data_IF_885226374800
#
_entry.id   IF_885226374800
#
_cell.length_a   1.000
_cell.length_b   1.000
_cell.length_c   1.000
_cell.angle_alpha   90.00
_cell.angle_beta   90.00
_cell.angle_gamma   90.00
#
_symmetry.space_group_name_H-M   'P 1'
#
loop_
_entity.id
_entity.type
_entity.pdbx_description
1 polymer ?
#
# COMPACT_ATOMS: atom_id res chain seq x y z
N UNK A 1 11.69 0.45 -38.61
CA UNK A 1 11.72 -0.22 -37.09
C UNK A 1 10.77 0.14 -36.75
N UNK A 2 9.38 -0.28 -36.88
CA UNK A 2 7.74 -0.38 -36.06
C UNK A 2 8.57 -0.58 -34.69
N UNK A 3 7.98 -0.03 -33.76
CA UNK A 3 7.96 0.15 -32.18
C UNK A 3 6.24 -0.60 -32.13
N UNK A 4 6.76 -2.10 -31.87
CA UNK A 4 5.17 -2.63 -31.56
C UNK A 4 4.69 -2.14 -30.14
N UNK A 5 3.64 -1.81 -30.08
CA UNK A 5 2.63 -0.95 -29.23
C UNK A 5 2.35 -1.86 -28.38
N UNK A 6 2.72 -2.97 -27.35
CA UNK A 6 2.07 -3.97 -26.46
C UNK A 6 1.13 -3.47 -26.22
N UNK A 7 -0.44 -4.13 -26.78
CA UNK A 7 -1.44 -3.75 -26.43
C UNK A 7 -1.69 -3.58 -25.02
N UNK A 8 -2.63 -2.72 -24.51
CA UNK A 8 -3.09 -2.16 -23.15
C UNK A 8 -4.11 -3.39 -22.86
N UNK A 9 -3.69 -4.83 -22.18
CA UNK A 9 -4.67 -5.93 -21.64
C UNK A 9 -5.83 -4.70 -20.77
N UNK A 10 -6.94 -5.37 -21.67
CA UNK A 10 -8.36 -4.53 -20.55
C UNK A 10 -8.37 -5.09 -19.16
N UNK A 11 -8.20 -4.56 -18.34
CA UNK A 11 -8.47 -5.28 -16.91
C UNK A 11 -10.08 -5.70 -17.39
N UNK A 12 -10.39 -6.82 -17.29
CA UNK A 12 -11.92 -7.14 -17.18
C UNK A 12 -12.38 -7.31 -15.52
N UNK A 13 -13.47 -5.89 -16.05
CA UNK A 13 -14.39 -6.25 -14.19
C UNK A 13 -14.17 -5.08 -13.54
N UNK A 14 -13.65 -4.08 -14.37
CA UNK A 14 -14.04 -2.20 -14.00
C UNK A 14 -14.47 -1.68 -15.15
N UNK A 15 -15.48 -1.45 -14.74
CA UNK A 15 -16.82 -0.75 -15.44
C UNK A 15 -17.37 0.35 -14.56
N UNK A 16 -16.62 1.52 -14.57
CA UNK A 16 -17.34 2.60 -14.31
C UNK A 16 -17.48 3.39 -15.01
N UNK A 17 -18.51 4.47 -15.30
CA UNK A 17 -18.13 5.53 -16.31
C UNK A 17 -19.38 6.43 -15.59
N UNK A 18 -19.62 6.57 -14.51
CA UNK A 18 -20.21 7.25 -13.53
C UNK A 18 -20.68 7.04 -12.34
N UNK A 19 -20.50 8.27 -11.34
CA UNK A 19 -20.82 8.43 -9.89
C UNK A 19 -22.09 8.08 -9.33
N UNK A 20 -23.26 8.47 -10.46
CA UNK A 20 -24.38 8.46 -10.10
C UNK A 20 -25.03 6.71 -10.85
N UNK A 21 -24.14 5.70 -11.03
CA UNK A 21 -24.61 4.41 -11.21
C UNK A 21 -24.72 3.80 -10.14
N UNK A 22 -25.69 2.36 -9.89
CA UNK A 22 -25.61 2.09 -8.65
C UNK A 22 -24.11 1.41 -8.31
N UNK A 23 -23.40 1.55 -7.19
CA UNK A 23 -22.35 0.80 -6.90
C UNK A 23 -22.52 -0.58 -6.52
N UNK A 24 -21.69 -1.55 -7.19
CA UNK A 24 -21.55 -2.84 -7.09
C UNK A 24 -20.51 -3.21 -6.54
N UNK A 25 -19.36 -3.07 -6.40
CA UNK A 25 -18.22 -3.15 -6.08
C UNK A 25 -16.80 -1.61 -5.17
N UNK A 26 -17.07 -1.98 -4.03
CA UNK A 26 -15.72 -1.12 -3.86
C UNK A 26 -14.36 -1.44 -3.21
N UNK A 27 -13.29 -0.96 -3.61
CA UNK A 27 -11.73 -1.08 -2.95
C UNK A 27 -12.11 -0.06 -1.97
N UNK A 28 -11.70 0.01 -0.46
CA UNK A 28 -11.54 0.11 0.51
C UNK A 28 -10.02 0.30 0.88
N UNK A 29 -9.55 1.20 1.71
CA UNK A 29 -7.88 1.02 2.39
C UNK A 29 -8.61 1.28 4.27
N UNK A 30 -8.63 0.39 4.61
CA UNK A 30 -8.90 -0.02 6.39
C UNK A 30 -7.75 1.12 6.91
N UNK A 31 -8.03 2.18 7.76
CA UNK A 31 -6.70 2.87 8.41
C UNK A 31 -5.58 2.17 9.17
N UNK A 32 -4.89 1.99 9.29
CA UNK A 32 -3.52 1.61 9.59
C UNK A 32 -2.68 2.03 10.23
N UNK A 33 -1.39 1.29 10.41
CA UNK A 33 -0.06 2.63 11.29
C UNK A 33 0.10 3.14 10.31
N UNK A 34 0.09 3.70 9.49
CA UNK A 34 0.26 5.43 8.57
C UNK A 34 -0.17 6.53 9.39
N UNK A 35 -0.97 6.75 10.25
CA UNK A 35 -1.36 7.63 10.91
C UNK A 35 -0.18 7.41 12.81
N UNK A 36 0.64 6.45 13.17
CA UNK A 36 1.29 6.85 13.98
C UNK A 36 2.50 6.72 13.32
N UNK A 37 2.80 7.16 12.32
CA UNK A 37 3.99 8.45 11.72
C UNK A 37 3.43 9.75 11.25
N UNK A 38 2.49 10.44 11.85
CA UNK A 38 2.10 11.63 11.74
C UNK A 38 2.81 12.12 13.08
N UNK A 39 3.25 13.48 13.11
CA UNK A 39 3.98 14.37 14.05
C UNK A 39 2.92 15.55 13.56
N UNK A 40 3.24 16.50 14.67
CA UNK A 40 2.79 17.86 14.43
C UNK A 40 3.19 18.65 13.43
N UNK A 41 4.83 18.47 13.27
CA UNK A 41 5.50 19.12 12.24
C UNK A 41 5.67 18.77 10.78
N UNK A 42 4.78 17.42 10.62
CA UNK A 42 4.48 16.60 9.20
C UNK A 42 3.20 17.99 9.14
N UNK A 43 2.01 17.90 10.01
CA UNK A 43 0.75 18.35 9.77
C UNK A 43 0.41 18.82 8.24
N UNK A 44 0.92 20.36 7.96
CA UNK A 44 0.54 21.12 7.39
C UNK A 44 0.96 20.37 5.41
N UNK A 45 2.02 19.54 5.81
CA UNK A 45 2.47 18.88 4.88
C UNK A 45 1.45 18.06 4.33
N UNK A 46 1.44 17.23 4.86
CA UNK A 46 0.41 16.29 5.14
C UNK A 46 -1.03 16.42 4.77
N UNK A 47 -1.16 17.87 5.16
CA UNK A 47 -2.79 18.39 4.90
C UNK A 47 -3.74 17.54 6.14
N UNK A 48 -2.77 17.40 7.23
CA UNK A 48 -3.94 17.46 8.49
C UNK A 48 -3.82 17.99 9.75
N UNK A 49 -4.91 18.06 10.16
CA UNK A 49 -5.17 18.91 11.71
C UNK A 49 -4.86 18.76 12.67
N UNK A 50 -5.06 17.53 12.83
CA UNK A 50 -4.97 16.85 13.96
C UNK A 50 -4.61 15.02 13.91
N UNK A 51 -4.25 14.47 15.00
CA UNK A 51 -3.88 12.97 14.69
C UNK A 51 -5.03 12.37 15.42
N UNK A 52 -5.22 11.38 14.17
CA UNK A 52 -6.52 10.65 14.50
C UNK A 52 -6.53 9.77 15.55
N UNK A 53 -7.54 9.62 16.01
CA UNK A 53 -7.17 8.71 17.31
C UNK A 53 -7.34 7.00 16.42
N UNK A 54 -6.25 6.01 16.25
CA UNK A 54 -6.88 5.28 15.33
C UNK A 54 -8.17 3.98 15.49
N UNK A 55 -7.81 3.60 17.07
CA UNK A 55 -9.45 2.56 17.07
C UNK A 55 -9.85 3.26 16.74
N UNK A 56 -10.80 4.46 17.53
CA UNK A 56 -11.79 5.23 16.90
C UNK A 56 -12.09 5.09 15.17
N UNK A 57 -11.15 5.75 14.28
CA UNK A 57 -10.83 5.44 13.01
C UNK A 57 -11.60 4.40 12.44
N UNK A 58 -10.73 3.03 13.01
CA UNK A 58 -10.80 1.98 12.39
C UNK A 58 -12.58 1.58 12.63
N UNK A 59 -12.91 2.50 14.13
CA UNK A 59 -14.27 1.71 14.03
C UNK A 59 -14.99 2.39 13.06
N UNK A 60 -15.56 3.03 12.87
CA UNK A 60 -16.18 4.05 12.16
C UNK A 60 -15.94 3.54 10.71
N UNK A 61 -14.50 3.57 10.01
CA UNK A 61 -14.29 2.72 9.27
C UNK A 61 -15.00 1.54 8.58
N UNK A 62 -15.05 0.24 9.63
CA UNK A 62 -15.40 -0.72 9.67
C UNK A 62 -17.37 -0.57 10.06
N UNK A 63 -18.02 -0.04 10.72
CA UNK A 63 -19.27 0.71 10.59
C UNK A 63 -20.03 0.98 9.32
N UNK A 64 -18.88 2.06 8.32
CA UNK A 64 -19.14 2.20 6.82
C UNK A 64 -18.54 1.15 5.93
N UNK A 65 -17.55 -0.28 6.34
CA UNK A 65 -18.22 -1.22 5.35
C UNK A 65 -18.79 -1.95 5.34
N UNK A 66 -19.70 -1.90 6.37
CA UNK A 66 -20.71 -2.63 6.86
C UNK A 66 -22.09 -2.29 6.61
N UNK A 67 -22.45 -0.76 6.24
CA UNK A 67 -23.21 0.10 5.76
C UNK A 67 -23.40 -0.62 3.97
N UNK A 68 -22.00 -0.69 3.65
CA UNK A 68 -22.00 -0.91 2.37
C UNK A 68 -22.61 -2.42 1.88
N UNK A 69 -22.00 -3.20 2.57
CA UNK A 69 -22.18 -4.55 2.75
C UNK A 69 -23.91 -4.77 3.02
N UNK A 70 -24.41 -4.03 3.84
CA UNK A 70 -25.84 -4.37 4.12
C UNK A 70 -26.50 -3.73 2.79
N UNK A 71 -26.19 -3.19 2.08
CA UNK A 71 -26.47 -2.25 1.27
C UNK A 71 -26.59 -3.46 -0.29
N UNK A 72 -25.93 -4.33 0.02
CA UNK A 72 -25.42 -5.49 -1.49
C UNK A 72 -24.16 -5.15 -1.88
N UNK A 73 -23.69 -3.84 -1.40
CA UNK A 73 -22.13 -3.98 -2.26
C UNK A 73 -20.88 -5.10 -2.08
N UNK A 74 -20.47 -5.21 -2.57
CA UNK A 74 -18.91 -6.18 -2.40
C UNK A 74 -17.90 -5.38 -2.01
N UNK A 75 -17.59 -5.36 -0.89
CA UNK A 75 -16.17 -4.42 -0.16
C UNK A 75 -15.41 -5.42 -0.36
N UNK A 76 -14.07 -5.11 -1.02
CA UNK A 76 -12.84 -5.46 -1.09
C UNK A 76 -11.86 -4.47 -0.33
N UNK A 77 -10.75 -4.92 0.26
CA UNK A 77 -9.61 -4.36 0.62
C UNK A 77 -8.71 -4.21 -0.07
N UNK A 78 -8.06 -3.10 -0.22
CA UNK A 78 -6.35 -3.05 -1.23
C UNK A 78 -5.72 -3.72 -0.38
N UNK A 79 -5.72 -3.87 0.90
CA UNK A 79 -4.30 -4.45 1.88
C UNK A 79 -4.27 -5.90 1.09
N UNK A 80 -5.69 -6.49 1.34
CA UNK A 80 -5.52 -7.76 1.20
C UNK A 80 -5.80 -8.24 -0.62
N UNK A 81 -5.85 -7.24 -1.44
CA UNK A 81 -5.98 -7.86 -2.77
C UNK A 81 -4.48 -7.34 -2.88
N UNK A 82 -3.75 -6.28 -2.87
CA UNK A 82 -2.69 -6.11 -2.65
C UNK A 82 -1.27 -6.92 -2.40
N UNK A 83 -1.42 -8.10 -0.95
CA UNK A 83 -0.96 -8.77 -0.75
C UNK A 83 -1.16 -10.30 -1.50
N UNK A 84 -2.58 -10.32 -1.51
CA UNK A 84 -2.76 -11.66 -3.38
C UNK A 84 -1.62 -11.08 -4.27
N UNK A 85 -1.58 -10.51 -4.97
CA UNK A 85 -0.83 -9.99 -5.86
C UNK A 85 0.45 -10.38 -5.84
N UNK A 86 1.60 -9.94 -4.68
CA UNK A 86 2.28 -10.31 -4.18
C UNK A 86 2.96 -11.39 -3.69
N UNK A 87 2.23 -12.34 -3.76
CA UNK A 87 2.18 -14.14 -3.28
C UNK A 87 3.12 -14.23 -4.28
N UNK A 88 3.26 -14.02 -5.50
CA UNK A 88 4.43 -14.75 -6.38
C UNK A 88 5.65 -13.68 -5.93
N UNK A 89 7.06 -14.67 -5.86
CA UNK A 89 8.23 -13.82 -5.81
C UNK A 89 8.55 -13.16 -7.12
N UNK A 90 8.16 -13.80 -7.96
CA UNK A 90 8.68 -12.49 -9.23
C UNK A 90 8.38 -11.79 -9.33
N UNK A 91 6.74 -11.35 -8.86
CA UNK A 91 5.76 -10.18 -8.99
C UNK A 91 6.37 -8.82 -7.59
N UNK A 92 6.49 -10.00 -6.61
CA UNK A 92 7.04 -9.24 -5.54
C UNK A 92 8.51 -8.03 -5.46
N UNK A 93 9.20 -8.74 -6.54
CA UNK A 93 10.65 -8.45 -6.22
C UNK A 93 10.49 -7.77 -7.52
N UNK A 94 9.89 -7.43 -8.56
CA UNK A 94 9.40 -6.37 -9.31
C UNK A 94 8.88 -5.15 -9.16
N UNK A 95 7.54 -5.66 -8.85
CA UNK A 95 7.08 -4.42 -7.22
C UNK A 95 7.95 -3.37 -6.57
N UNK A 96 8.85 -4.34 -5.93
CA UNK A 96 9.68 -3.46 -4.76
C UNK A 96 11.28 -2.50 -5.68
N UNK A 97 11.42 -2.98 -6.48
CA UNK A 97 12.20 -2.22 -7.73
C UNK A 97 11.94 -1.48 -8.05
N UNK A 98 10.61 -1.73 -8.75
CA UNK A 98 10.18 -0.54 -9.51
C UNK A 98 9.67 0.66 -8.50
N UNK A 99 8.74 0.24 -7.55
CA UNK A 99 8.86 1.43 -6.17
C UNK A 99 9.94 2.69 -6.06
N UNK A 100 11.23 1.46 -5.75
CA UNK A 100 12.02 2.17 -4.90
C UNK A 100 12.97 2.82 -6.44
N UNK A 101 12.86 2.46 -7.69
CA UNK A 101 13.86 3.17 -8.31
C UNK A 101 12.65 4.61 -8.66
N UNK A 102 11.74 4.76 -8.22
CA UNK A 102 10.68 6.05 -7.90
C UNK A 102 11.16 6.96 -6.74
N UNK A 103 11.81 6.20 -5.98
CA UNK A 103 11.93 6.80 -5.32
C UNK A 103 13.51 7.59 -4.71
N UNK A 104 13.71 8.99 -4.82
CA UNK A 104 14.87 9.98 -4.36
C UNK A 104 15.40 9.11 -3.18
N UNK A 105 16.77 8.10 -3.25
CA UNK A 105 17.20 7.90 -2.12
C UNK A 105 18.58 8.40 -2.25
N UNK A 106 19.25 9.33 -0.96
CA UNK A 106 20.65 10.08 -0.55
C UNK A 106 21.68 9.46 -1.29
N UNK A 107 21.68 7.94 -1.12
CA UNK A 107 22.37 7.10 -1.53
C UNK A 107 22.10 5.46 -2.30
N UNK A 108 23.09 4.56 -3.06
CA UNK A 108 22.75 3.29 -3.49
C UNK A 108 22.33 2.25 -2.28
N UNK A 109 23.58 2.74 -1.33
CA UNK A 109 23.55 1.83 -0.11
C UNK A 109 22.50 1.48 0.85
N UNK A 110 21.50 3.09 1.01
CA UNK A 110 20.25 3.27 1.37
C UNK A 110 19.29 2.59 1.17
N UNK A 111 19.14 2.72 -0.53
CA UNK A 111 18.37 1.91 -1.29
C UNK A 111 18.26 -0.05 -1.10
N UNK A 112 19.59 -0.14 -1.43
CA UNK A 112 19.63 -1.42 -1.18
C UNK A 112 19.23 -2.27 0.19
N UNK A 113 19.67 -1.18 1.19
CA UNK A 113 19.58 -1.37 2.58
C UNK A 113 17.86 -1.72 2.76
N UNK A 114 17.11 -0.61 2.54
CA UNK A 114 15.56 -1.02 2.04
C UNK A 114 14.96 -1.80 1.60
N UNK A 115 15.87 -2.23 0.12
CA UNK A 115 15.31 -3.61 -0.25
C UNK A 115 15.33 -4.77 0.58
N UNK A 116 16.34 -4.83 0.77
CA UNK A 116 16.84 -5.85 1.98
C UNK A 116 16.08 -6.78 2.92
N UNK A 117 15.78 -4.83 3.44
CA UNK A 117 14.58 -5.02 4.57
C UNK A 117 13.16 -5.84 3.82
N UNK A 118 12.52 -4.67 3.12
CA UNK A 118 11.20 -5.33 2.79
C UNK A 118 10.92 -6.69 1.79
N UNK A 119 11.86 -7.07 1.20
CA UNK A 119 11.59 -8.78 0.29
C UNK A 119 11.74 -9.04 1.18
N UNK A 120 12.35 -9.33 3.02
CA UNK A 120 12.29 -10.45 3.66
C UNK A 120 10.88 -10.90 4.40
N UNK A 121 9.68 -9.77 3.77
CA UNK A 121 8.75 -9.67 4.46
C UNK A 121 7.49 -10.45 3.71
N UNK A 122 6.49 -10.76 5.23
CA UNK A 122 5.38 -11.45 3.82
C UNK A 122 4.27 -10.44 3.10
N UNK A 123 3.76 -11.05 2.32
CA UNK A 123 3.10 -10.13 1.08
C UNK A 123 2.36 -9.00 1.99
N UNK A 124 1.51 -9.56 2.93
CA UNK A 124 1.09 -8.47 4.10
C UNK A 124 2.30 -7.19 4.81
N UNK A 125 2.84 -8.46 5.49
CA UNK A 125 3.63 -7.26 6.20
C UNK A 125 4.20 -6.56 5.26
N UNK A 126 4.51 -6.80 3.96
CA UNK A 126 5.24 -5.68 2.91
C UNK A 126 3.87 -4.50 2.38
N UNK A 127 3.02 -4.90 2.41
CA UNK A 127 1.93 -3.61 2.16
C UNK A 127 1.59 -2.97 3.22
N UNK A 128 1.64 -3.49 4.49
CA UNK A 128 1.13 -2.52 5.64
C UNK A 128 2.48 -1.85 5.76
N UNK A 129 3.76 -2.48 5.61
CA UNK A 129 4.81 -1.50 5.87
C UNK A 129 5.10 -0.26 4.62
N UNK A 130 4.65 -0.85 3.36
CA UNK A 130 4.69 0.27 2.11
C UNK A 130 3.89 1.22 2.42
N UNK A 131 2.74 1.02 3.24
CA UNK A 131 1.50 1.90 3.30
C UNK A 131 1.77 2.83 4.47
N UNK A 132 2.20 2.05 5.58
CA UNK A 132 2.91 3.02 6.73
C UNK A 132 4.13 3.82 6.55
N UNK A 133 4.87 3.69 5.74
CA UNK A 133 6.14 4.07 5.06
C UNK A 133 7.53 3.69 6.33
N UNK A 134 9.06 3.14 5.58
CA UNK A 134 10.06 2.72 6.01
C UNK A 134 10.36 4.32 7.00
N UNK A 135 10.73 3.79 8.06
CA UNK A 135 11.53 5.22 8.45
C UNK A 135 13.04 4.78 8.76
N UNK A 136 13.85 5.54 9.01
CA UNK A 136 15.24 4.94 9.05
C UNK A 136 15.72 4.28 9.93
N UNK A 137 15.00 4.40 11.10
CA UNK A 137 14.93 3.46 12.38
C UNK A 137 14.77 2.35 12.27
N UNK A 138 13.61 1.70 11.35
CA UNK A 138 13.69 -0.27 10.98
C UNK A 138 14.72 -0.50 10.30
N UNK A 139 15.70 0.59 9.33
CA UNK A 139 16.84 0.05 8.93
C UNK A 139 18.08 -0.16 9.28
N UNK A 140 18.03 0.67 10.97
CA UNK A 140 19.30 0.69 11.29
C UNK A 140 19.53 -0.17 12.36
N UNK A 141 18.31 -0.95 12.69
CA UNK A 141 17.85 -2.25 13.56
C UNK A 141 18.56 -3.23 12.67
N UNK A 142 17.81 -3.37 11.38
CA UNK A 142 18.06 -4.31 10.38
C UNK A 142 19.68 -5.02 10.15
N UNK A 143 20.27 -6.43 10.98
CA UNK A 143 20.66 -7.01 10.69
C UNK A 143 20.44 -7.65 9.80
N UNK A 144 20.73 -7.99 8.28
CA UNK A 144 20.87 -8.82 7.14
C UNK A 144 20.97 -10.43 7.75
N UNK A 145 20.42 -11.17 7.54
CA UNK A 145 20.79 -12.30 7.41
C UNK A 145 21.84 -12.69 6.59
N UNK A 146 23.12 -12.55 7.79
CA UNK A 146 24.36 -13.44 6.76
C UNK A 146 23.93 -14.77 6.21
N UNK A 147 23.96 -15.18 4.72
CA UNK A 147 23.74 -16.82 4.57
C UNK A 147 25.31 -17.45 4.58
N UNK A 148 24.92 -18.34 5.72
CA UNK A 148 25.72 -19.19 5.74
C UNK A 148 26.12 -20.03 4.75
#
# INVERSE_FOLDING_TARGET
MSASRKGIRMVTGIHNYSEIGKLKKVLLHRIGSEVDGLVPDNFARLLFDDIPYLKVAQQEHDCFADILRKNGIEVVYYADESAKALEKPEIKDRFLREMLDEVHFSSRGVKEAVFSYLIGMTPRQLVDKVSAGVRKSDITDYKPRTLA
#
